data_IF_204709337435
#
_entry.id   IF_204709337435
#
_cell.length_a   1.000
_cell.length_b   1.000
_cell.length_c   1.000
_cell.angle_alpha   90.00
_cell.angle_beta   90.00
_cell.angle_gamma   90.00
#
_symmetry.space_group_name_H-M   'P 1'
#
loop_
_entity.id
_entity.type
_entity.pdbx_description
1 polymer ?
#
# COMPACT_ATOMS: atom_id res chain seq x y z
N UNK A 1 -25.11 -12.38 1.88
CA UNK A 1 -25.84 -10.65 1.16
C UNK A 1 -24.07 -9.99 1.24
N UNK A 2 -24.13 -9.16 0.04
CA UNK A 2 -22.62 -7.82 0.24
C UNK A 2 -23.30 -6.86 -0.14
N UNK A 3 -23.02 -5.86 0.34
CA UNK A 3 -23.13 -4.45 0.44
C UNK A 3 -21.76 -3.66 0.04
N UNK A 4 -22.38 -2.82 -1.16
CA UNK A 4 -21.67 -2.00 -1.99
C UNK A 4 -21.67 -0.63 -1.62
N UNK A 5 -20.56 0.57 -1.95
CA UNK A 5 -20.51 1.70 -2.31
C UNK A 5 -20.61 1.79 -4.07
N UNK A 6 -19.72 1.22 -4.42
CA UNK A 6 -19.27 0.63 -5.87
C UNK A 6 -19.22 -0.96 -5.63
N UNK A 7 -19.59 -1.86 -6.85
CA UNK A 7 -19.53 -2.72 -7.60
C UNK A 7 -17.43 -3.00 -7.46
N UNK A 8 -17.17 -3.49 -6.57
CA UNK A 8 -15.82 -4.73 -7.31
C UNK A 8 -16.44 -5.87 -7.72
N UNK A 9 -15.97 -5.88 -8.81
CA UNK A 9 -16.39 -7.76 -9.38
C UNK A 9 -15.21 -8.70 -9.19
N UNK A 10 -14.26 -8.56 -8.36
CA UNK A 10 -13.39 -9.14 -7.69
C UNK A 10 -14.04 -9.45 -6.58
N UNK A 11 -14.28 -8.87 -5.86
CA UNK A 11 -15.17 -9.32 -4.48
C UNK A 11 -16.47 -9.96 -4.50
N UNK A 12 -17.25 -9.28 -5.49
CA UNK A 12 -18.30 -10.06 -5.53
C UNK A 12 -18.06 -11.17 -6.06
N UNK A 13 -17.22 -11.69 -7.15
CA UNK A 13 -16.36 -13.54 -7.46
C UNK A 13 -16.25 -14.36 -6.21
N UNK A 14 -15.36 -13.55 -5.30
CA UNK A 14 -15.17 -14.08 -4.20
C UNK A 14 -16.34 -14.24 -3.34
N UNK A 15 -17.20 -13.61 -3.03
CA UNK A 15 -18.89 -14.19 -2.28
C UNK A 15 -19.58 -14.76 -3.27
N UNK A 16 -19.79 -14.84 -4.25
CA UNK A 16 -20.38 -15.88 -5.02
C UNK A 16 -19.77 -17.41 -5.32
N UNK A 17 -18.35 -17.30 -5.53
CA UNK A 17 -17.62 -18.35 -5.20
C UNK A 17 -17.58 -19.12 -3.38
N UNK A 18 -17.55 -18.23 -2.77
CA UNK A 18 -17.88 -18.84 -1.38
C UNK A 18 -19.53 -19.55 -0.87
N UNK A 19 -20.21 -18.61 -1.98
CA UNK A 19 -21.92 -19.00 -1.71
C UNK A 19 -22.07 -20.41 -2.59
N UNK A 20 -21.43 -20.80 -3.94
CA UNK A 20 -21.73 -21.59 -4.06
C UNK A 20 -20.86 -22.83 -3.75
N UNK A 21 -19.80 -22.54 -2.91
CA UNK A 21 -19.28 -23.89 -1.99
C UNK A 21 -20.21 -24.38 -1.26
N UNK A 22 -21.13 -23.26 -0.67
CA UNK A 22 -21.80 -24.12 0.77
C UNK A 22 -23.27 -24.09 -0.01
N UNK A 23 -23.89 -23.98 -1.22
CA UNK A 23 -25.03 -23.69 -1.47
C UNK A 23 -26.05 -22.99 -1.09
N UNK A 24 -25.09 -21.59 -0.44
CA UNK A 24 -26.27 -20.34 -0.20
C UNK A 24 -26.82 -19.57 -1.35
N UNK A 25 -28.03 -18.84 -1.00
CA UNK A 25 -28.12 -17.94 -2.23
C UNK A 25 -27.75 -16.53 -1.74
N UNK A 26 -26.51 -16.05 -2.95
CA UNK A 26 -26.13 -14.39 -3.08
C UNK A 26 -26.75 -13.51 -3.39
N UNK A 27 -26.56 -12.51 -2.58
CA UNK A 27 -27.48 -11.33 -2.54
C UNK A 27 -26.24 -10.20 -2.80
N UNK A 28 -26.59 -9.21 -3.42
CA UNK A 28 -25.83 -8.24 -3.56
C UNK A 28 -26.76 -6.75 -3.48
N UNK A 29 -25.70 -5.51 -2.88
CA UNK A 29 -27.15 -4.08 -2.92
C UNK A 29 -25.96 -3.66 -3.17
N UNK A 30 -26.02 -2.39 -3.94
CA UNK A 30 -25.24 -1.47 -4.21
C UNK A 30 -25.78 -0.04 -3.59
N UNK A 31 -25.26 1.07 -3.13
CA UNK A 31 -25.50 2.05 -2.24
C UNK A 31 -25.10 3.51 -2.90
N UNK A 32 -24.10 3.20 -4.67
CA UNK A 32 -23.69 3.94 -4.98
C UNK A 32 -24.56 5.85 -5.41
N UNK A 33 -26.12 5.20 -5.36
CA UNK A 33 -26.58 6.12 -5.37
C UNK A 33 -26.87 6.88 -4.11
N UNK A 34 -26.57 6.53 -2.72
CA UNK A 34 -26.63 7.08 -1.95
C UNK A 34 -25.20 8.21 -1.37
N UNK A 35 -25.40 9.48 -1.62
CA UNK A 35 -23.71 10.46 -2.24
C UNK A 35 -23.34 10.68 -0.59
N UNK A 36 -24.34 11.00 0.46
CA UNK A 36 -23.63 11.05 2.15
C UNK A 36 -23.32 9.99 2.18
N UNK A 37 -21.92 9.75 2.95
CA UNK A 37 -21.69 8.09 3.84
C UNK A 37 -22.30 7.94 4.95
N UNK A 38 -22.54 9.00 5.35
CA UNK A 38 -23.23 8.58 6.97
C UNK A 38 -24.73 8.16 6.72
N UNK A 39 -25.21 8.22 5.25
CA UNK A 39 -26.47 7.57 5.58
C UNK A 39 -26.59 6.22 5.20
N UNK A 40 -25.20 5.97 4.20
CA UNK A 40 -25.13 4.56 3.96
C UNK A 40 -25.29 3.46 4.72
N UNK A 41 -24.70 4.14 5.88
CA UNK A 41 -24.76 2.89 7.35
C UNK A 41 -26.01 2.90 7.74
N UNK A 42 -27.35 3.73 7.85
CA UNK A 42 -28.37 3.34 7.85
C UNK A 42 -29.17 2.57 6.82
N UNK A 43 -28.59 2.98 4.94
CA UNK A 43 -29.23 2.11 4.01
C UNK A 43 -28.52 0.72 4.00
N UNK A 44 -27.35 0.38 4.70
CA UNK A 44 -26.55 -1.23 5.49
C UNK A 44 -27.92 -1.69 6.16
N UNK A 45 -27.48 -1.08 7.44
CA UNK A 45 -28.93 -1.82 7.81
C UNK A 45 -30.55 -1.88 8.09
N UNK A 46 -31.10 -1.17 7.18
CA UNK A 46 -32.00 -1.15 6.24
C UNK A 46 -31.89 -2.29 5.75
N UNK A 47 -31.37 -2.64 5.18
CA UNK A 47 -30.88 -3.90 3.58
C UNK A 47 -31.16 -4.94 4.57
N UNK A 48 -29.99 -4.58 5.46
CA UNK A 48 -29.85 -6.21 5.96
C UNK A 48 -31.24 -6.69 7.01
N UNK A 49 -31.99 -6.19 7.60
CA UNK A 49 -33.35 -5.81 8.43
C UNK A 49 -34.26 -6.33 7.25
N UNK A 50 -33.73 -5.57 5.85
CA UNK A 50 -35.07 -6.28 4.59
C UNK A 50 -34.73 -7.69 4.88
N UNK A 51 -33.87 -8.15 4.51
CA UNK A 51 -33.14 -9.45 3.95
C UNK A 51 -33.29 -10.62 5.10
N UNK A 52 -33.02 -10.05 6.07
CA UNK A 52 -33.44 -11.08 7.12
C UNK A 52 -34.93 -11.38 7.36
N UNK A 53 -35.79 -10.53 7.27
CA UNK A 53 -37.30 -10.77 7.29
C UNK A 53 -37.59 -11.30 5.88
N UNK A 54 -36.88 -11.42 4.81
CA UNK A 54 -37.40 -12.93 3.90
C UNK A 54 -37.06 -14.05 3.84
N UNK A 55 -35.92 -14.16 5.08
CA UNK A 55 -35.51 -15.39 5.35
C UNK A 55 -37.05 -16.17 6.78
N UNK A 56 -36.71 -17.68 6.37
CA UNK A 56 -37.26 -17.97 7.27
C UNK A 56 -36.91 -18.00 8.67
N UNK A 57 -38.36 -18.45 9.90
CA UNK A 57 -37.43 -18.11 10.90
C UNK A 57 -36.76 -19.47 11.36
N UNK A 58 -35.26 -18.89 12.16
CA UNK A 58 -34.35 -19.52 12.43
C UNK A 58 -33.50 -19.94 11.54
N UNK A 59 -33.22 -19.28 10.09
CA UNK A 59 -32.39 -19.53 8.98
C UNK A 59 -31.24 -17.61 9.66
N UNK A 60 -30.28 -18.40 8.98
CA UNK A 60 -29.30 -17.39 9.21
C UNK A 60 -28.85 -16.35 7.55
N UNK A 61 -28.45 -15.26 7.95
CA UNK A 61 -27.73 -14.18 6.87
C UNK A 61 -26.31 -13.65 7.51
N UNK A 62 -25.60 -14.53 6.78
CA UNK A 62 -23.86 -13.59 6.25
C UNK A 62 -24.16 -12.57 6.29
N UNK A 63 -23.65 -11.19 6.29
CA UNK A 63 -23.36 -10.07 5.80
C UNK A 63 -22.23 -9.44 5.82
N UNK A 64 -21.40 -9.20 4.46
CA UNK A 64 -20.13 -9.09 3.90
C UNK A 64 -20.32 -7.78 3.32
N UNK A 65 -19.49 -6.52 3.88
CA UNK A 65 -19.32 -5.51 3.35
C UNK A 65 -18.19 -5.69 1.92
N UNK A 66 -18.17 -4.79 0.87
CA UNK A 66 -18.14 -4.86 -0.36
C UNK A 66 -16.45 -4.63 0.05
N UNK A 67 -15.90 -4.52 0.97
CA UNK A 67 -14.05 -4.16 0.93
C UNK A 67 -13.96 -5.87 2.07
N UNK A 68 -14.30 -6.69 1.92
CA UNK A 68 -14.62 -7.92 2.56
C UNK A 68 -14.62 -8.99 2.35
N UNK A 69 -13.36 -9.31 2.04
CA UNK A 69 -13.23 -11.25 1.24
C UNK A 69 -13.02 -12.38 2.11
N UNK A 70 -13.61 -13.38 1.25
CA UNK A 70 -13.71 -15.00 2.45
C UNK A 70 -12.17 -15.06 1.93
N UNK A 71 -11.24 -15.55 2.84
CA UNK A 71 -10.13 -15.92 2.76
C UNK A 71 -9.82 -17.66 3.06
N UNK A 72 -10.56 -17.88 3.90
CA UNK A 72 -10.64 -19.23 4.27
C UNK A 72 -12.08 -19.57 4.34
N UNK A 73 -12.58 -20.47 3.49
CA UNK A 73 -14.09 -20.79 3.50
C UNK A 73 -14.17 -21.82 4.09
N UNK A 74 -15.56 -21.75 5.15
CA UNK A 74 -16.05 -22.60 6.50
C UNK A 74 -17.55 -21.97 5.90
N UNK A 75 -18.02 -23.55 6.65
CA UNK A 75 -19.98 -22.64 6.86
C UNK A 75 -20.11 -22.24 7.57
N UNK A 76 -21.12 -21.71 7.68
CA UNK A 76 -21.57 -20.51 9.19
C UNK A 76 -21.90 -21.37 10.34
N UNK A 77 -22.85 -22.45 9.94
CA UNK A 77 -23.31 -23.25 10.88
C UNK A 77 -22.54 -23.81 11.91
N UNK A 78 -21.43 -23.91 12.01
CA UNK A 78 -20.45 -24.04 12.49
C UNK A 78 -19.46 -23.16 13.71
N UNK A 79 -19.55 -22.17 12.44
CA UNK A 79 -18.81 -20.75 13.31
C UNK A 79 -20.17 -20.30 14.59
N UNK A 80 -21.04 -20.50 14.28
CA UNK A 80 -22.47 -19.84 14.89
C UNK A 80 -22.45 -20.73 16.66
N UNK A 81 -21.79 -21.70 16.47
CA UNK A 81 -22.00 -23.19 17.85
C UNK A 81 -23.40 -22.92 18.66
N UNK A 82 -24.37 -22.37 17.95
CA UNK A 82 -25.58 -22.37 18.67
C UNK A 82 -26.17 -21.19 19.24
N UNK A 83 -25.59 -19.69 18.55
CA UNK A 83 -25.61 -17.96 19.32
C UNK A 83 -26.03 -18.14 17.80
N UNK A 84 -27.19 -16.68 18.30
CA UNK A 84 -28.07 -16.08 16.89
C UNK A 84 -27.40 -15.29 16.35
N UNK A 85 -26.53 -14.71 17.03
CA UNK A 85 -25.44 -13.67 16.46
C UNK A 85 -23.73 -13.63 16.67
N UNK A 86 -23.10 -13.30 15.50
CA UNK A 86 -21.68 -13.00 15.38
C UNK A 86 -21.20 -11.98 15.08
N UNK A 87 -20.61 -10.78 15.96
CA UNK A 87 -19.57 -9.72 15.20
C UNK A 87 -18.04 -9.78 15.84
N UNK A 88 -17.64 -9.49 15.22
CA UNK A 88 -15.78 -9.49 15.75
C UNK A 88 -15.58 -7.94 15.87
N UNK A 89 -14.48 -8.22 17.44
CA UNK A 89 -14.07 -7.22 17.51
C UNK A 89 -13.09 -6.78 16.81
N UNK A 90 -13.02 -5.18 16.88
CA UNK A 90 -12.00 -4.26 16.24
C UNK A 90 -10.61 -4.07 17.30
N UNK A 91 -9.56 -3.85 16.53
CA UNK A 91 -8.51 -3.22 17.07
C UNK A 91 -8.80 -2.25 17.78
N UNK A 92 -10.10 -1.06 17.88
CA UNK A 92 -9.91 -0.44 18.82
C UNK A 92 -11.04 -0.90 20.38
N UNK A 93 -11.62 -2.26 20.16
CA UNK A 93 -12.36 -2.46 21.00
C UNK A 93 -13.90 -2.37 20.20
N UNK A 94 -14.09 -2.06 19.72
CA UNK A 94 -15.39 -1.56 18.98
C UNK A 94 -15.82 -2.71 18.34
N UNK A 95 -16.67 -3.14 17.95
CA UNK A 95 -17.63 -4.55 17.25
C UNK A 95 -17.37 -3.81 15.68
N UNK A 96 -17.13 -4.24 15.11
CA UNK A 96 -16.67 -4.25 13.05
C UNK A 96 -18.12 -5.43 12.52
N UNK A 97 -18.85 -3.86 12.38
CA UNK A 97 -19.85 -4.65 11.40
C UNK A 97 -19.85 -4.61 9.63
N UNK A 98 -18.24 -5.02 9.53
CA UNK A 98 -17.86 -5.25 8.01
C UNK A 98 -18.42 -6.61 7.44
N UNK A 99 -18.47 -7.43 8.68
CA UNK A 99 -18.77 -8.75 8.63
C UNK A 99 -20.19 -8.86 9.55
N UNK A 100 -21.01 -9.98 9.33
CA UNK A 100 -21.89 -9.81 11.11
C UNK A 100 -22.60 -11.14 10.36
N UNK A 101 -22.85 -11.97 11.32
CA UNK A 101 -24.05 -13.28 11.10
C UNK A 101 -24.71 -13.18 11.91
N UNK A 102 -26.08 -13.24 11.52
CA UNK A 102 -27.77 -12.84 12.61
C UNK A 102 -28.41 -14.26 11.88
N UNK A 103 -29.07 -14.86 12.79
CA UNK A 103 -30.38 -15.94 12.66
C UNK A 103 -31.79 -14.76 12.41
N UNK A 104 -31.98 -15.18 11.76
CA UNK A 104 -33.52 -14.69 11.44
C UNK A 104 -34.74 -15.15 13.16
N UNK A 105 -34.38 -14.09 14.18
CA UNK A 105 -34.90 -14.41 15.29
C UNK A 105 -35.70 -12.98 15.66
N UNK A 106 -36.78 -12.72 16.34
CA UNK A 106 -37.11 -11.44 16.75
C UNK A 106 -36.28 -10.74 17.57
N UNK A 107 -35.59 -11.06 18.06
CA UNK A 107 -34.30 -10.37 19.31
C UNK A 107 -33.47 -9.53 18.21
N UNK A 108 -33.08 -10.50 17.45
CA UNK A 108 -32.42 -9.79 15.71
C UNK A 108 -32.49 -8.57 15.14
N UNK A 109 -34.02 -8.83 15.17
CA UNK A 109 -35.03 -7.89 14.35
C UNK A 109 -35.02 -6.57 15.04
N UNK A 110 -35.50 -6.79 16.05
CA UNK A 110 -35.27 -5.36 17.53
C UNK A 110 -34.04 -5.19 17.14
N UNK A 111 -32.58 -5.99 17.42
CA UNK A 111 -31.40 -5.06 17.90
C UNK A 111 -31.43 -4.02 16.13
N UNK A 112 -31.43 -4.65 14.96
CA UNK A 112 -31.29 -4.00 13.81
C UNK A 112 -32.26 -2.52 14.06
N UNK A 113 -33.76 -2.98 14.19
CA UNK A 113 -34.64 -1.75 14.07
C UNK A 113 -33.86 -0.20 15.20
N UNK A 114 -33.19 -1.37 16.33
CA UNK A 114 -32.63 -0.46 17.31
C UNK A 114 -31.50 0.38 16.30
N UNK A 115 -30.47 -0.54 15.82
CA UNK A 115 -29.09 0.31 15.29
C UNK A 115 -29.96 0.78 14.05
N UNK A 116 -30.75 0.96 13.62
CA UNK A 116 -31.71 2.16 12.01
C UNK A 116 -31.80 3.80 13.26
N UNK A 117 -32.66 3.46 14.00
CA UNK A 117 -32.65 4.40 15.34
C UNK A 117 -31.56 4.97 15.41
N UNK A 118 -30.16 4.51 16.17
CA UNK A 118 -29.12 5.08 16.80
C UNK A 118 -28.54 5.43 15.10
N UNK A 119 -28.25 5.04 14.25
CA UNK A 119 -27.99 5.42 12.90
C UNK A 119 -28.61 6.48 12.23
N UNK A 120 -30.01 6.50 12.37
CA UNK A 120 -30.91 8.14 12.43
C UNK A 120 -30.49 9.10 13.12
N UNK A 121 -30.57 8.83 14.24
CA UNK A 121 -29.92 10.07 15.46
C UNK A 121 -28.70 10.68 15.61
N UNK A 122 -28.02 9.15 14.91
CA UNK A 122 -25.75 9.53 14.43
C UNK A 122 -26.12 10.91 13.47
N UNK A 123 -26.89 10.40 12.09
CA UNK A 123 -27.30 11.33 11.01
C UNK A 123 -27.89 12.63 11.55
N UNK A 124 -28.56 12.82 12.47
CA UNK A 124 -29.25 13.99 12.93
C UNK A 124 -28.24 14.76 13.85
N UNK A 125 -27.22 13.93 14.41
CA UNK A 125 -26.49 14.82 15.40
C UNK A 125 -25.08 14.93 14.87
N UNK A 126 -24.71 14.05 13.41
CA UNK A 126 -23.51 14.89 12.63
C UNK A 126 -23.95 16.31 12.09
N UNK A 127 -24.79 16.45 11.91
CA UNK A 127 -25.08 18.41 11.48
C UNK A 127 -24.51 18.72 12.98
N UNK A 128 -24.42 18.25 14.03
CA UNK A 128 -23.98 18.39 15.67
C UNK A 128 -22.66 18.46 15.90
N UNK A 129 -21.82 17.51 15.55
CA UNK A 129 -20.14 17.56 15.38
C UNK A 129 -19.98 16.25 16.56
N UNK A 130 -20.80 15.10 16.68
CA UNK A 130 -20.09 14.31 16.83
C UNK A 130 -19.10 13.45 16.28
N UNK A 131 -17.83 13.08 16.88
CA UNK A 131 -17.15 11.86 15.78
C UNK A 131 -17.43 10.64 15.42
N UNK A 132 -16.93 10.22 14.34
CA UNK A 132 -17.79 8.58 14.04
C UNK A 132 -17.08 7.49 15.30
N UNK A 133 -15.85 7.84 16.09
CA UNK A 133 -15.86 7.01 17.12
C UNK A 133 -17.09 7.07 18.19
N UNK A 134 -17.78 8.10 18.46
CA UNK A 134 -18.92 8.17 19.44
C UNK A 134 -19.98 7.44 18.68
N UNK A 135 -20.30 7.17 17.54
CA UNK A 135 -21.30 7.04 16.52
C UNK A 135 -20.67 5.40 16.70
N UNK A 136 -19.83 4.91 16.70
CA UNK A 136 -19.44 3.50 16.83
C UNK A 136 -19.72 2.85 18.41
N UNK A 137 -19.27 3.75 19.55
CA UNK A 137 -19.59 3.42 20.47
C UNK A 137 -20.74 3.44 20.89
N UNK A 138 -21.93 4.08 20.41
CA UNK A 138 -23.01 3.97 20.88
C UNK A 138 -23.90 2.63 20.08
N UNK A 139 -23.29 2.40 19.02
CA UNK A 139 -23.52 1.34 18.52
C UNK A 139 -22.84 -0.10 18.66
N UNK A 140 -21.87 -0.26 19.45
CA UNK A 140 -21.11 -1.26 20.06
C UNK A 140 -21.92 -1.93 21.61
N UNK A 141 -21.65 -0.58 22.15
CA UNK A 141 -22.85 -0.83 23.31
C UNK A 141 -24.10 -1.36 23.35
N UNK A 142 -24.92 -1.18 21.99
CA UNK A 142 -26.30 -1.95 22.17
C UNK A 142 -25.76 -3.79 21.59
N UNK A 143 -24.96 -3.36 20.85
CA UNK A 143 -24.19 -4.52 20.56
C UNK A 143 -23.97 -5.74 21.85
N UNK A 144 -23.53 -5.13 22.54
CA UNK A 144 -23.02 -5.74 24.07
C UNK A 144 -24.24 -5.79 24.26
N UNK A 145 -25.32 -5.41 25.03
CA UNK A 145 -26.58 -5.28 25.50
C UNK A 145 -26.85 -6.82 25.24
N UNK A 146 -26.60 -7.01 23.76
CA UNK A 146 -27.38 -8.40 23.24
C UNK A 146 -26.72 -9.83 23.07
N UNK A 147 -25.66 -9.58 24.43
CA UNK A 147 -24.54 -11.16 24.85
C UNK A 147 -23.56 -11.46 23.28
N UNK A 148 -23.98 -10.34 22.55
CA UNK A 148 -22.92 -11.32 21.13
C UNK A 148 -21.35 -12.11 21.69
N UNK A 149 -22.02 -12.77 21.07
CA UNK A 149 -20.14 -13.57 20.67
C UNK A 149 -19.62 -12.62 20.32
N UNK A 150 -18.57 -12.45 21.14
CA UNK A 150 -17.19 -11.68 20.13
C UNK A 150 -16.12 -13.07 20.81
N UNK A 151 -15.56 -14.22 19.29
CA UNK A 151 -14.36 -14.77 19.36
C UNK A 151 -13.02 -13.74 19.48
N UNK A 152 -12.57 -13.28 20.58
CA UNK A 152 -11.74 -12.75 21.11
C UNK A 152 -10.44 -13.76 20.15
N UNK A 153 -9.71 -13.42 19.48
CA UNK A 153 -8.61 -13.77 19.02
C UNK A 153 -8.53 -15.13 18.29
N UNK A 154 -9.53 -15.61 18.43
CA UNK A 154 -9.52 -17.15 18.08
C UNK A 154 -9.82 -17.59 16.88
N UNK A 155 -10.12 -16.91 15.71
CA UNK A 155 -10.23 -17.43 14.24
C UNK A 155 -9.94 -15.68 13.24
N UNK A 156 -9.63 -14.86 13.45
CA UNK A 156 -9.19 -13.79 13.20
C UNK A 156 -10.33 -13.41 11.69
N UNK A 157 -11.57 -13.46 12.46
CA UNK A 157 -13.23 -13.38 11.68
C UNK A 157 -12.67 -12.31 10.73
N UNK A 158 -12.04 -11.20 11.03
CA UNK A 158 -12.12 -10.41 10.14
C UNK A 158 -10.79 -9.46 10.63
N UNK A 159 -9.80 -9.21 10.05
CA UNK A 159 -8.95 -9.00 9.55
C UNK A 159 -8.45 -7.66 8.88
N UNK A 160 -8.09 -6.33 9.67
CA UNK A 160 -8.24 -5.15 9.11
C UNK A 160 -6.45 -5.55 8.52
N UNK A 161 -6.22 -4.60 7.15
CA UNK A 161 -5.59 -4.27 6.52
C UNK A 161 -4.92 -2.72 6.82
N UNK A 162 -5.14 -2.32 8.32
CA UNK A 162 -5.04 -0.76 8.88
C UNK A 162 -4.10 -0.38 8.99
N UNK A 163 -2.80 -0.57 8.81
CA UNK A 163 -1.31 0.28 9.07
C UNK A 163 -1.27 0.69 7.61
N UNK A 164 -0.74 1.99 7.58
CA UNK A 164 -0.56 3.01 6.46
C UNK A 164 0.74 2.70 6.07
N UNK A 165 1.69 1.92 6.36
CA UNK A 165 2.89 2.06 5.49
C UNK A 165 4.31 0.59 5.79
N UNK A 166 4.17 0.31 6.86
CA UNK A 166 5.31 -0.48 7.49
C UNK A 166 4.88 -1.73 7.92
N UNK A 167 3.53 -2.03 7.81
CA UNK A 167 3.31 -3.67 8.37
C UNK A 167 2.27 -4.52 7.76
N UNK A 168 2.30 -4.48 6.54
CA UNK A 168 1.21 -5.11 5.35
C UNK A 168 2.14 -6.15 5.33
N UNK A 169 3.61 -6.49 5.29
CA UNK A 169 3.76 -7.90 4.75
C UNK A 169 4.00 -9.10 5.79
N UNK A 170 3.84 -7.90 7.18
CA UNK A 170 3.36 -8.95 8.69
C UNK A 170 2.71 -9.19 8.70
N UNK A 171 1.16 -8.07 8.75
CA UNK A 171 -0.03 -8.49 8.77
C UNK A 171 -0.32 -9.26 7.86
N UNK A 172 -0.05 -9.23 6.84
CA UNK A 172 -0.45 -10.90 5.90
C UNK A 172 0.33 -11.91 6.05
N UNK A 173 1.52 -12.19 6.92
CA UNK A 173 1.92 -13.01 7.52
C UNK A 173 1.31 -13.93 8.52
N UNK A 174 0.70 -13.17 8.96
CA UNK A 174 -0.41 -13.33 10.60
C UNK A 174 -1.72 -13.96 10.17
N UNK A 175 -2.24 -13.76 8.88
CA UNK A 175 -3.53 -14.72 7.98
C UNK A 175 -3.19 -15.93 7.60
N UNK A 176 -1.61 -16.16 7.50
CA UNK A 176 -1.39 -17.45 7.13
C UNK A 176 -1.38 -18.48 8.29
N UNK A 177 -0.92 -17.66 9.58
CA UNK A 177 -0.71 -18.70 11.17
C UNK A 177 -2.01 -18.43 11.66
N UNK A 178 -2.91 -17.71 11.61
CA UNK A 178 -4.20 -17.72 12.16
C UNK A 178 -5.58 -18.17 11.73
N UNK A 179 -6.48 -18.80 12.04
CA UNK A 179 -7.45 -19.29 11.34
C UNK A 179 -8.49 -18.12 11.12
N UNK A 180 -8.12 -17.27 9.98
CA UNK A 180 -8.71 -16.32 9.17
C UNK A 180 -10.00 -16.58 8.25
N UNK A 181 -10.92 -16.75 8.63
CA UNK A 181 -12.59 -16.94 7.56
C UNK A 181 -12.59 -15.70 6.67
N UNK A 182 -12.45 -14.24 7.20
CA UNK A 182 -13.15 -13.06 6.52
C UNK A 182 -11.54 -12.07 6.58
N UNK A 183 -10.81 -11.37 5.64
CA UNK A 183 -9.75 -10.40 5.59
C UNK A 183 -10.74 -9.36 5.34
N UNK A 184 -11.07 -8.13 5.94
CA UNK A 184 -11.22 -6.68 5.55
C UNK A 184 -10.62 -5.87 5.37
N UNK A 185 -10.66 -5.36 4.26
CA UNK A 185 -9.88 -4.43 3.42
C UNK A 185 -10.31 -3.02 3.69
N UNK A 186 -10.88 -3.04 4.83
CA UNK A 186 -11.49 -1.50 5.03
C UNK A 186 -10.45 -0.76 4.35
N UNK A 187 -10.93 0.40 4.14
CA UNK A 187 -10.28 1.79 3.69
C UNK A 187 -9.52 2.11 4.40
N UNK A 188 -8.21 1.98 3.41
CA UNK A 188 -7.05 2.90 4.23
C UNK A 188 -7.06 4.49 4.36
N UNK A 189 -6.98 4.99 5.39
CA UNK A 189 -7.30 6.20 5.65
C UNK A 189 -7.29 7.02 4.80
N UNK A 190 -7.97 8.46 3.88
CA UNK A 190 -7.83 8.96 2.83
C UNK A 190 -7.18 9.90 3.29
N UNK A 191 -5.93 10.34 2.32
CA UNK A 191 -4.86 11.32 2.94
C UNK A 191 -6.12 12.72 2.59
N UNK A 192 -5.89 13.56 3.76
CA UNK A 192 -6.99 15.13 3.92
C UNK A 192 -5.08 15.90 3.15
N UNK A 193 -5.01 16.15 2.11
CA UNK A 193 -3.99 17.42 1.44
C UNK A 193 -5.27 18.61 1.40
N UNK A 194 -4.56 19.19 1.95
CA UNK A 194 -5.81 20.75 2.40
C UNK A 194 -6.84 20.59 2.57
N UNK A 195 -7.41 19.74 3.71
CA UNK A 195 -8.76 19.42 4.13
C UNK A 195 -9.40 18.89 2.47
N UNK A 196 -9.24 18.36 1.44
CA UNK A 196 -9.97 17.70 0.37
C UNK A 196 -10.11 15.95 0.52
N UNK A 197 -10.40 15.58 0.35
CA UNK A 197 -10.91 13.75 0.20
C UNK A 197 -10.10 14.02 -1.33
N UNK A 198 -8.88 13.20 -1.50
CA UNK A 198 -9.10 13.25 -2.65
C UNK A 198 -9.02 11.76 -3.31
N UNK A 199 -10.39 11.58 -4.26
CA UNK A 199 -11.10 10.02 -4.43
C UNK A 199 -10.03 9.08 -5.11
N UNK A 200 -9.34 10.11 -5.94
CA UNK A 200 -8.61 9.26 -6.86
C UNK A 200 -7.04 8.32 -6.86
N UNK A 201 -7.25 8.22 -5.20
CA UNK A 201 -5.71 7.25 -4.71
C UNK A 201 -5.88 5.63 -5.08
N UNK A 202 -5.08 5.44 -6.17
CA UNK A 202 -4.65 4.67 -6.82
C UNK A 202 -4.02 3.58 -5.85
N UNK A 203 -3.34 4.06 -4.96
CA UNK A 203 -3.19 2.86 -3.73
C UNK A 203 -4.31 1.65 -3.50
N UNK A 204 -5.08 2.25 -2.21
CA UNK A 204 -5.88 1.75 -1.92
C UNK A 204 -6.81 0.82 -3.26
N UNK A 205 -7.22 1.11 -4.29
CA UNK A 205 -7.97 0.90 -5.44
C UNK A 205 -6.82 -0.90 -5.71
N UNK A 206 -5.25 -0.21 -6.08
CA UNK A 206 -4.69 -1.29 -6.15
C UNK A 206 -4.24 -2.17 -5.18
N UNK A 207 -3.78 -1.96 -4.07
CA UNK A 207 -3.19 -2.82 -2.85
C UNK A 207 -4.88 -3.42 -2.88
N UNK A 208 -5.90 -3.24 -2.89
CA UNK A 208 -7.10 -4.34 -2.18
C UNK A 208 -7.51 -4.79 -3.18
N UNK A 209 -7.41 -4.29 -4.55
CA UNK A 209 -7.16 -5.10 -5.82
C UNK A 209 -6.07 -6.29 -5.88
N UNK A 210 -5.05 -6.11 -5.90
CA UNK A 210 -3.75 -7.22 -5.78
C UNK A 210 -3.98 -7.92 -4.32
N UNK A 211 -4.83 -7.57 -3.31
CA UNK A 211 -4.86 -8.71 -1.92
C UNK A 211 -6.26 -9.52 -2.83
N UNK A 212 -7.24 -8.82 -2.97
CA UNK A 212 -8.64 -9.61 -3.42
C UNK A 212 -8.45 -10.81 -4.65
N UNK A 213 -7.69 -9.96 -5.33
CA UNK A 213 -6.91 -11.31 -6.89
C UNK A 213 -5.71 -12.21 -6.25
N UNK A 214 -5.24 -12.32 -5.43
CA UNK A 214 -4.39 -12.66 -4.90
C UNK A 214 -4.78 -13.97 -3.84
N UNK A 215 -6.27 -13.87 -3.02
CA UNK A 215 -7.21 -14.00 -2.41
C UNK A 215 -8.00 -15.19 -3.21
N UNK A 216 -8.25 -14.44 -4.45
CA UNK A 216 -9.25 -15.25 -5.52
C UNK A 216 -8.34 -16.52 -6.34
N UNK A 217 -7.16 -16.17 -6.52
CA UNK A 217 -6.55 -17.22 -7.30
C UNK A 217 -5.98 -18.34 -5.88
N UNK A 218 -5.99 -17.53 -4.58
CA UNK A 218 -5.53 -19.12 -3.94
C UNK A 218 -6.65 -19.84 -3.33
N UNK A 219 -7.93 -18.93 -3.56
CA UNK A 219 -9.38 -19.69 -2.94
C UNK A 219 -9.90 -20.75 -4.17
N UNK A 220 -9.69 -20.11 -5.54
CA UNK A 220 -10.59 -21.16 -6.67
C UNK A 220 -9.76 -21.89 -7.59
N UNK A 221 -8.65 -21.43 -7.22
CA UNK A 221 -7.18 -22.05 -8.23
C UNK A 221 -6.40 -22.77 -7.65
N UNK A 222 -6.30 -22.86 -6.16
CA UNK A 222 -5.63 -23.37 -5.32
C UNK A 222 -3.75 -22.93 -5.53
N UNK A 223 -3.94 -21.60 -5.87
CA UNK A 223 -2.20 -20.87 -6.48
C UNK A 223 -1.93 -20.52 -4.78
N UNK A 224 -0.65 -20.96 -4.47
CA UNK A 224 0.21 -20.05 -3.47
C UNK A 224 -0.08 -18.53 -3.43
N UNK A 225 -0.32 -17.62 -2.37
CA UNK A 225 -0.74 -16.42 -2.17
C UNK A 225 0.91 -15.64 -1.97
N UNK A 226 0.73 -14.53 -2.55
CA UNK A 226 2.10 -13.74 -2.66
C UNK A 226 3.06 -14.74 -3.27
N UNK A 227 2.97 -15.37 -4.18
CA UNK A 227 3.71 -16.25 -4.94
C UNK A 227 4.61 -14.96 -5.53
N UNK A 228 5.74 -15.26 -5.81
CA UNK A 228 6.93 -14.13 -6.38
C UNK A 228 7.07 -14.37 -8.22
N UNK A 229 6.56 -12.76 -8.83
CA UNK A 229 5.86 -12.98 -9.70
C UNK A 229 7.13 -13.54 -10.77
N UNK A 230 6.79 -14.05 -11.87
CA UNK A 230 8.06 -14.49 -12.95
C UNK A 230 8.70 -13.34 -13.71
N UNK A 231 9.52 -12.63 -13.52
CA UNK A 231 9.96 -11.58 -14.50
C UNK A 231 11.51 -12.05 -15.40
N UNK A 232 11.35 -11.63 -16.85
CA UNK A 232 12.82 -12.00 -17.30
C UNK A 232 13.91 -11.88 -16.92
N UNK A 233 14.91 -12.81 -17.08
CA UNK A 233 16.24 -12.87 -16.69
C UNK A 233 17.03 -11.56 -17.19
N UNK A 234 17.49 -11.24 -15.75
CA UNK A 234 18.45 -10.08 -15.75
C UNK A 234 19.95 -10.45 -16.45
N UNK A 235 20.50 -9.70 -17.40
CA UNK A 235 21.85 -9.65 -17.58
C UNK A 235 22.13 -10.25 -16.60
N UNK A 236 23.77 -10.88 -16.75
CA UNK A 236 24.77 -11.86 -15.71
C UNK A 236 25.97 -10.36 -15.84
N UNK A 237 25.82 -9.42 -16.56
CA UNK A 237 26.62 -8.46 -17.09
C UNK A 237 27.00 -7.91 -15.82
N UNK A 238 27.75 -7.30 -14.64
CA UNK A 238 27.78 -6.91 -13.07
C UNK A 238 27.21 -5.11 -13.80
N UNK A 239 27.62 -4.49 -14.88
CA UNK A 239 27.30 -3.46 -15.02
C UNK A 239 26.58 -3.33 -16.71
N UNK A 240 25.42 -2.49 -16.59
CA UNK A 240 24.56 -2.17 -17.93
C UNK A 240 24.61 -0.93 -18.37
N UNK A 241 24.52 -0.50 -19.60
CA UNK A 241 24.11 0.67 -19.51
C UNK A 241 22.77 1.36 -21.14
N UNK A 242 22.68 1.87 -20.99
CA UNK A 242 21.33 2.35 -21.90
C UNK A 242 21.77 3.89 -22.15
N UNK A 243 21.63 4.41 -23.38
CA UNK A 243 21.59 5.84 -24.06
C UNK A 243 22.76 6.33 -23.00
N UNK A 244 24.45 5.79 -22.82
CA UNK A 244 25.29 6.08 -22.08
C UNK A 244 25.55 7.75 -22.50
N UNK A 245 25.32 8.55 -23.62
CA UNK A 245 25.52 10.12 -24.03
C UNK A 245 24.35 10.78 -23.61
N UNK A 246 23.21 10.10 -22.76
CA UNK A 246 21.86 11.47 -22.44
C UNK A 246 22.56 12.57 -21.84
N UNK A 247 21.40 13.62 -21.81
CA UNK A 247 21.88 14.21 -20.87
C UNK A 247 21.68 14.43 -19.44
N UNK A 248 20.54 13.60 -19.51
CA UNK A 248 20.00 12.91 -17.81
C UNK A 248 20.04 11.72 -17.98
N UNK A 249 20.80 11.43 -16.75
CA UNK A 249 20.92 9.81 -16.80
C UNK A 249 20.54 9.46 -15.38
N UNK A 250 19.57 8.31 -15.53
CA UNK A 250 19.71 7.40 -14.08
C UNK A 250 20.54 6.29 -13.51
N UNK A 251 21.04 6.41 -12.33
CA UNK A 251 21.66 5.24 -12.02
C UNK A 251 20.98 4.57 -10.78
N UNK A 252 21.02 3.53 -10.87
CA UNK A 252 20.44 2.36 -9.71
C UNK A 252 21.92 1.64 -9.59
N UNK A 253 21.86 0.98 -7.86
CA UNK A 253 22.46 -0.27 -7.32
C UNK A 253 21.67 -1.23 -7.02
N UNK A 254 21.87 -2.92 -7.35
CA UNK A 254 21.45 -3.76 -6.21
C UNK A 254 22.23 -5.09 -6.53
N UNK A 255 22.38 -5.45 -5.16
CA UNK A 255 22.53 -6.77 -4.66
C UNK A 255 22.06 -8.26 -4.84
N UNK A 256 22.40 -8.93 -5.11
CA UNK A 256 21.58 -10.60 -5.33
C UNK A 256 20.76 -10.38 -4.28
N UNK A 257 20.89 -10.33 -3.36
CA UNK A 257 19.84 -10.32 -1.51
C UNK A 257 18.86 -9.40 -2.13
N UNK A 258 18.64 -8.63 -2.83
CA UNK A 258 17.53 -7.72 -3.33
C UNK A 258 16.90 -7.80 -4.50
N UNK A 259 17.43 -8.69 -5.66
CA UNK A 259 17.37 -9.21 -6.71
C UNK A 259 16.09 -9.51 -7.29
N UNK A 260 15.42 -10.24 -5.88
CA UNK A 260 13.77 -10.26 -6.36
C UNK A 260 12.57 -9.11 -6.94
N UNK A 261 12.86 -8.30 -5.96
CA UNK A 261 12.35 -6.81 -6.39
C UNK A 261 12.63 -6.35 -7.36
N UNK A 262 14.25 -5.65 -7.32
CA UNK A 262 15.22 -5.09 -7.75
C UNK A 262 15.10 -5.44 -9.52
N UNK A 263 15.00 -6.38 -10.39
CA UNK A 263 14.32 -6.66 -11.31
C UNK A 263 13.40 -6.18 -12.11
N UNK A 264 12.22 -5.87 -10.84
CA UNK A 264 11.06 -5.30 -11.40
C UNK A 264 11.73 -3.85 -11.78
N UNK A 265 12.08 -3.44 -10.74
CA UNK A 265 12.73 -1.93 -11.00
C UNK A 265 13.54 -1.99 -12.05
N UNK A 266 14.14 -2.42 -12.34
CA UNK A 266 15.40 -2.47 -13.30
C UNK A 266 14.43 -1.86 -14.97
N UNK A 267 13.60 -3.17 -15.17
CA UNK A 267 13.06 -3.56 -16.15
C UNK A 267 11.68 -2.10 -16.44
N UNK A 268 11.33 -1.61 -15.13
CA UNK A 268 10.26 -0.48 -15.51
C UNK A 268 11.15 0.77 -15.51
N UNK A 269 12.39 1.17 -15.25
CA UNK A 269 13.55 1.91 -15.10
C UNK A 269 13.91 2.13 -16.45
N UNK A 270 14.26 1.10 -17.01
CA UNK A 270 14.96 1.05 -18.58
C UNK A 270 14.20 1.20 -19.66
N UNK A 271 12.61 0.81 -19.35
CA UNK A 271 11.61 1.06 -20.56
C UNK A 271 11.51 2.37 -20.56
N UNK A 272 10.95 2.92 -19.10
CA UNK A 272 10.97 4.87 -18.87
C UNK A 272 12.24 5.33 -19.66
N UNK A 273 13.39 5.08 -19.19
CA UNK A 273 14.74 5.34 -19.83
C UNK A 273 14.41 5.64 -21.27
N UNK A 274 14.45 4.17 -21.89
CA UNK A 274 14.36 4.15 -23.55
C UNK A 274 13.28 4.85 -23.86
N UNK A 275 11.76 5.23 -23.27
CA UNK A 275 10.70 6.03 -24.02
C UNK A 275 10.85 7.23 -24.38
N UNK A 276 11.51 7.88 -23.32
CA UNK A 276 12.33 9.18 -23.10
C UNK A 276 13.64 9.70 -23.65
N UNK A 277 14.43 8.98 -23.86
CA UNK A 277 16.17 8.90 -24.46
C UNK A 277 16.60 9.43 -23.48
N UNK A 278 16.49 9.18 -22.05
CA UNK A 278 17.87 8.87 -21.19
C UNK A 278 18.12 8.33 -21.11
N UNK A 279 19.75 8.24 -20.54
CA UNK A 279 20.76 7.33 -19.95
C UNK A 279 20.22 6.47 -18.54
N UNK A 280 20.49 5.51 -18.39
CA UNK A 280 20.29 4.15 -17.34
C UNK A 280 21.75 3.57 -17.42
N UNK A 281 22.50 3.29 -16.03
CA UNK A 281 23.54 3.00 -15.64
C UNK A 281 22.99 1.88 -14.57
N UNK A 282 22.94 0.25 -14.53
CA UNK A 282 22.91 -0.58 -13.72
C UNK A 282 23.87 -1.15 -13.16
N UNK A 283 23.96 -1.06 -11.86
CA UNK A 283 24.90 -2.21 -11.25
C UNK A 283 24.43 -3.26 -10.43
N UNK A 284 24.74 -4.37 -11.00
CA UNK A 284 24.39 -5.85 -10.08
C UNK A 284 25.55 -6.36 -9.48
N UNK A 285 25.54 -5.32 -8.15
CA UNK A 285 26.76 -6.05 -7.21
C UNK A 285 27.64 -4.86 -7.37
N UNK A 286 28.34 -4.67 -6.02
CA UNK A 286 29.25 -3.67 -5.60
C UNK A 286 30.57 -3.75 -6.82
N UNK A 287 30.62 -2.30 -7.40
CA UNK A 287 32.37 -2.57 -8.02
C UNK A 287 33.39 -3.01 -7.78
N UNK A 288 34.06 -3.87 -8.74
CA UNK A 288 35.43 -4.30 -8.09
C UNK A 288 36.55 -3.36 -7.70
N UNK A 289 36.40 -1.85 -7.58
CA UNK A 289 37.15 -0.89 -7.20
C UNK A 289 36.79 -0.58 -5.74
N UNK A 290 36.14 -1.11 -4.96
CA UNK A 290 35.61 -0.71 -3.86
C UNK A 290 35.64 -1.81 -3.14
N UNK A 291 35.65 -1.48 -2.25
CA UNK A 291 35.51 -2.50 -0.62
C UNK A 291 34.93 -3.39 -0.57
N UNK A 292 34.81 -5.15 -0.69
CA UNK A 292 33.94 -5.52 -0.82
C UNK A 292 32.81 -6.17 -0.04
N UNK A 293 33.33 -5.56 1.51
CA UNK A 293 32.88 -5.71 2.44
C UNK A 293 31.51 -4.22 2.75
N UNK A 294 31.87 -3.29 1.47
CA UNK A 294 30.99 -2.28 1.46
C UNK A 294 29.56 -2.58 1.28
N UNK A 295 28.59 -1.62 2.55
CA UNK A 295 27.35 -1.85 1.89
C UNK A 295 26.59 -0.95 0.77
N UNK A 296 25.87 -1.66 -0.16
CA UNK A 296 25.07 -1.54 -1.46
C UNK A 296 24.89 0.30 -1.70
N UNK A 297 24.46 -0.05 -0.22
CA UNK A 297 23.29 1.74 0.22
C UNK A 297 24.62 2.95 0.72
N UNK A 298 25.61 2.41 0.79
CA UNK A 298 26.66 3.55 0.97
C UNK A 298 27.60 3.82 -0.26
N UNK A 299 27.27 2.54 -1.71
CA UNK A 299 27.94 3.21 -2.89
C UNK A 299 27.19 4.55 -4.00
N UNK A 300 25.68 5.05 -3.50
CA UNK A 300 25.35 5.74 -4.20
C UNK A 300 25.87 6.90 -4.32
N UNK A 301 27.21 7.90 -3.83
CA UNK A 301 27.52 9.13 -4.12
C UNK A 301 28.76 8.74 -4.98
N UNK A 302 29.55 7.04 -4.53
CA UNK A 302 30.34 7.32 -5.29
C UNK A 302 30.21 6.82 -7.20
N UNK A 303 29.11 6.09 -6.95
CA UNK A 303 28.55 5.78 -8.28
C UNK A 303 27.69 7.17 -9.20
N UNK A 304 27.81 8.24 -8.41
CA UNK A 304 26.63 9.51 -8.95
C UNK A 304 27.90 9.74 -8.96
N UNK A 305 29.36 10.67 -8.53
CA UNK A 305 30.22 10.94 -8.87
C UNK A 305 30.82 10.33 -10.21
N UNK A 306 30.80 9.11 -10.45
CA UNK A 306 31.54 8.69 -11.71
C UNK A 306 30.88 8.62 -12.81
N UNK A 307 29.80 9.32 -13.09
CA UNK A 307 28.60 9.33 -13.80
C UNK A 307 28.81 10.93 -14.28
N UNK A 308 28.62 11.79 -13.11
CA UNK A 308 28.63 13.14 -13.00
C UNK A 308 29.02 13.85 -14.55
N UNK A 309 30.56 13.63 -14.65
CA UNK A 309 30.66 13.92 -15.70
C UNK A 309 30.53 13.75 -17.24
N UNK A 310 29.41 12.66 -17.03
CA UNK A 310 29.66 12.35 -19.01
C UNK A 310 27.64 12.46 -19.06
N UNK A 311 26.99 13.56 -17.91
CA UNK A 311 25.90 14.05 -18.43
C UNK A 311 25.59 14.75 -17.86
N UNK A 312 24.59 15.78 -18.61
CA UNK A 312 24.25 17.21 -17.91
C UNK A 312 23.76 17.06 -16.32
N UNK A 313 23.35 15.83 -16.36
CA UNK A 313 22.24 15.31 -14.82
C UNK A 313 22.31 13.93 -14.68
N UNK A 314 22.83 13.55 -13.24
CA UNK A 314 22.64 12.27 -12.87
C UNK A 314 21.73 12.03 -11.77
N UNK A 315 21.07 11.15 -11.71
CA UNK A 315 19.73 11.04 -10.94
C UNK A 315 20.28 9.71 -10.28
N UNK A 316 20.21 9.58 -8.96
CA UNK A 316 20.11 7.77 -8.36
C UNK A 316 18.24 7.79 -8.02
N UNK A 317 18.30 6.57 -8.21
CA UNK A 317 16.62 5.71 -7.71
C UNK A 317 17.10 4.45 -7.45
N UNK A 318 16.67 4.18 -5.99
CA UNK A 318 16.70 2.87 -5.44
C UNK A 318 16.49 1.74 -6.20
N UNK A 319 16.35 0.86 -6.23
CA UNK A 319 15.90 -0.86 -6.37
C UNK A 319 14.55 -1.19 -6.42
N UNK A 320 14.09 -0.72 -5.44
CA UNK A 320 12.76 -0.62 -5.03
C UNK A 320 11.91 0.81 -5.27
N UNK A 321 12.00 1.71 -6.63
CA UNK A 321 11.54 2.61 -7.17
C UNK A 321 10.46 2.20 -8.64
N UNK A 322 9.56 2.32 -8.91
CA UNK A 322 9.02 2.45 -10.11
C UNK A 322 8.31 3.83 -10.91
N UNK A 323 8.54 3.92 -11.76
CA UNK A 323 8.13 4.80 -12.48
C UNK A 323 6.52 4.88 -13.38
N UNK A 324 5.89 5.06 -12.22
CA UNK A 324 4.18 4.54 -12.28
C UNK A 324 3.45 5.17 -14.06
N UNK A 325 3.86 6.83 -13.80
CA UNK A 325 3.42 7.21 -15.21
C UNK A 325 4.43 7.41 -16.19
N UNK A 326 4.74 6.48 -17.07
CA UNK A 326 5.06 5.95 -18.10
C UNK A 326 5.84 7.07 -18.40
N UNK A 327 4.37 8.40 -18.89
CA UNK A 327 4.63 8.84 -20.07
C UNK A 327 5.15 10.61 -19.74
N UNK A 328 5.15 10.67 -18.10
CA UNK A 328 5.24 11.73 -17.67
C UNK A 328 6.93 12.17 -18.11
N UNK A 329 7.59 13.37 -18.44
CA UNK A 329 8.97 13.59 -18.23
C UNK A 329 9.71 13.98 -17.33
N UNK A 330 10.76 13.97 -17.18
CA UNK A 330 11.74 14.14 -15.71
C UNK A 330 12.26 15.90 -15.65
N UNK A 331 12.38 16.16 -17.16
CA UNK A 331 12.90 17.40 -17.29
C UNK A 331 12.68 18.82 -16.54
N UNK A 332 10.75 18.62 -16.74
CA UNK A 332 10.35 19.98 -15.51
C UNK A 332 10.69 19.66 -14.21
N UNK A 333 10.94 18.76 -13.56
CA UNK A 333 11.42 18.41 -12.36
C UNK A 333 13.04 18.77 -11.95
N UNK A 334 13.94 19.25 -13.45
CA UNK A 334 15.29 19.72 -12.90
C UNK A 334 15.15 21.27 -13.44
N UNK A 335 14.27 21.67 -13.85
CA UNK A 335 14.33 23.43 -14.32
C UNK A 335 14.66 24.42 -13.26
N UNK A 336 15.67 25.18 -13.68
CA UNK A 336 16.17 26.11 -12.59
C UNK A 336 16.85 25.42 -11.13
N UNK A 337 17.41 24.64 -11.26
CA UNK A 337 17.84 23.73 -10.04
C UNK A 337 19.33 23.08 -10.60
N UNK A 338 20.53 23.18 -9.21
CA UNK A 338 20.94 22.43 -9.53
C UNK A 338 21.12 21.11 -8.68
N UNK A 339 20.37 20.64 -7.76
CA UNK A 339 20.50 19.36 -6.83
C UNK A 339 18.65 19.01 -6.61
N UNK A 340 18.34 18.02 -6.93
CA UNK A 340 16.90 17.72 -6.88
C UNK A 340 16.89 16.26 -5.73
N UNK A 341 16.10 16.94 -4.83
CA UNK A 341 15.78 15.60 -3.70
C UNK A 341 14.20 16.00 -3.64
N UNK A 342 13.73 14.92 -2.52
CA UNK A 342 12.36 15.29 -2.28
C UNK A 342 12.08 14.99 -0.81
N UNK A 343 10.94 15.31 0.25
CA UNK A 343 10.79 15.35 1.32
C UNK A 343 10.60 13.75 1.60
N UNK A 344 11.18 13.35 3.20
CA UNK A 344 11.13 11.90 3.79
C UNK A 344 10.15 11.99 4.41
N UNK A 345 9.16 10.78 4.47
CA UNK A 345 8.28 10.50 5.27
C UNK A 345 8.51 10.18 6.81
N UNK A 346 9.48 9.98 6.89
CA UNK A 346 9.94 9.47 8.23
C UNK A 346 10.63 10.69 9.17
N UNK A 347 10.41 11.95 9.10
CA UNK A 347 10.97 12.99 9.30
C UNK A 347 12.38 13.33 9.30
N UNK A 348 13.09 13.23 8.12
CA UNK A 348 14.23 13.39 7.67
C UNK A 348 14.21 14.71 6.70
N UNK A 349 15.24 15.71 6.26
CA UNK A 349 15.13 16.44 5.40
C UNK A 349 14.64 16.39 3.91
N UNK A 350 15.28 15.16 3.60
CA UNK A 350 14.81 14.51 2.53
C UNK A 350 15.11 13.17 2.41
N UNK A 351 14.25 12.42 1.41
CA UNK A 351 14.84 10.71 1.36
C UNK A 351 15.76 10.67 0.43
N UNK A 352 16.86 9.64 0.80
CA UNK A 352 18.08 9.23 -0.41
C UNK A 352 17.40 8.33 -1.59
N UNK A 353 16.18 7.87 -1.31
CA UNK A 353 15.71 6.79 -2.78
C UNK A 353 15.77 7.24 -4.28
N UNK A 354 15.52 9.02 -4.29
CA UNK A 354 15.53 9.50 -5.54
C UNK A 354 16.81 11.35 -4.80
N UNK A 355 17.48 11.03 -5.86
CA UNK A 355 18.67 12.42 -5.60
C UNK A 355 19.12 12.77 -7.26
N UNK A 356 18.99 13.83 -7.29
CA UNK A 356 19.20 14.35 -8.71
C UNK A 356 20.55 15.65 -8.27
N UNK A 357 21.66 15.54 -8.94
CA UNK A 357 22.65 16.71 -9.20
C UNK A 357 23.57 16.90 -10.90
N UNK A 358 23.30 18.13 -10.26
CA UNK A 358 23.70 18.71 -12.28
C UNK A 358 24.95 18.72 -12.20
N UNK A 359 25.90 18.68 -13.44
CA UNK A 359 27.32 18.30 -13.16
C UNK A 359 27.80 19.86 -13.50
N UNK A 360 27.84 20.04 -12.36
CA UNK A 360 28.75 21.43 -11.74
C UNK A 360 29.86 20.81 -10.87
N UNK A 361 31.03 21.75 -10.85
CA UNK A 361 32.20 21.58 -9.71
C UNK A 361 31.93 21.54 -8.39
N UNK A 362 30.49 22.26 -8.12
CA UNK A 362 30.12 21.98 -6.45
C UNK A 362 29.83 20.71 -6.01
N UNK A 363 28.59 20.12 -7.29
CA UNK A 363 27.97 18.90 -7.18
C UNK A 363 29.00 18.06 -7.25
N UNK A 364 30.08 18.18 -7.83
CA UNK A 364 31.20 17.03 -7.50
C UNK A 364 31.61 16.88 -5.98
N UNK A 365 32.49 18.53 -5.91
CA UNK A 365 32.73 18.18 -4.54
C UNK A 365 31.44 17.87 -2.96
N UNK A 366 30.42 18.22 -3.69
CA UNK A 366 29.66 17.55 -2.44
C UNK A 366 29.26 15.80 -2.87
N UNK A 367 29.14 15.26 -3.73
CA UNK A 367 29.37 13.88 -4.06
C UNK A 367 30.73 13.40 -3.24
N UNK A 368 32.12 14.07 -3.60
CA UNK A 368 33.02 13.95 -2.68
C UNK A 368 33.56 13.85 -1.51
N UNK A 369 32.51 14.76 -0.74
CA UNK A 369 32.53 14.94 0.71
C UNK A 369 31.53 14.01 1.54
N UNK A 370 30.24 13.44 0.72
CA UNK A 370 29.36 12.33 1.08
C UNK A 370 29.95 11.24 1.52
N UNK A 371 30.89 11.17 0.27
CA UNK A 371 31.81 9.43 -0.19
C UNK A 371 32.91 9.68 1.53
N UNK A 372 33.61 11.08 1.26
CA UNK A 372 34.37 10.79 2.30
C UNK A 372 34.10 10.70 3.80
N UNK A 373 32.50 10.99 4.13
CA UNK A 373 32.11 10.86 5.39
C UNK A 373 31.94 9.70 5.43
N UNK A 374 31.31 8.65 4.49
CA UNK A 374 31.08 7.34 4.60
C UNK A 374 31.82 6.87 4.93
N UNK A 375 32.76 6.45 3.87
CA UNK A 375 34.02 5.92 3.78
C UNK A 375 35.03 6.02 5.55
N UNK A 376 34.87 7.06 6.23
CA UNK A 376 35.08 7.23 7.57
C UNK A 376 34.80 6.73 8.69
N UNK A 377 33.71 6.46 8.44
CA UNK A 377 32.39 5.32 8.96
C UNK A 377 33.09 4.22 9.39
N UNK A 378 33.78 4.30 10.48
CA UNK A 378 34.45 2.28 11.34
C UNK A 378 33.60 1.66 11.57
N UNK A 379 32.89 1.66 12.27
CA UNK A 379 31.56 0.99 12.21
C UNK A 379 30.92 0.64 11.28
N UNK A 380 30.94 -0.55 10.47
CA UNK A 380 30.38 -0.64 9.04
C UNK A 380 28.65 -1.37 9.11
N UNK A 381 28.73 -1.87 10.24
CA UNK A 381 26.84 -2.34 10.92
C UNK A 381 26.14 -1.70 11.36
N UNK A 382 26.83 -0.09 11.39
CA UNK A 382 25.87 1.24 11.43
C UNK A 382 25.25 1.90 10.61
N UNK A 383 25.29 1.12 8.87
CA UNK A 383 24.38 1.41 8.31
C UNK A 383 23.23 0.89 8.14
N UNK A 384 22.91 -0.29 9.09
CA UNK A 384 21.48 -0.65 9.19
C UNK A 384 20.33 0.07 10.53
N UNK A 385 21.34 0.93 11.16
CA UNK A 385 20.73 1.63 12.34
C UNK A 385 20.88 3.13 12.49
N UNK A 386 22.37 3.87 12.17
CA UNK A 386 22.26 5.37 12.47
C UNK A 386 22.96 6.32 11.25
N UNK A 387 23.58 5.31 10.65
CA UNK A 387 25.19 5.81 9.71
C UNK A 387 24.01 5.27 8.13
N UNK A 388 22.84 5.24 8.11
CA UNK A 388 22.71 5.27 6.21
C UNK A 388 23.22 5.85 5.47
N UNK A 389 22.78 5.75 4.31
CA UNK A 389 23.17 6.66 3.53
C UNK A 389 22.85 7.92 3.38
N UNK A 390 21.68 7.98 3.88
CA UNK A 390 20.49 8.76 3.98
C UNK A 390 21.08 9.99 5.00
N UNK A 391 21.52 9.56 6.40
CA UNK A 391 22.14 10.11 7.43
C UNK A 391 23.45 11.09 6.55
N UNK A 392 24.30 10.35 5.57
CA UNK A 392 25.67 10.95 5.78
C UNK A 392 25.07 12.21 4.61
N UNK A 393 24.46 11.92 4.07
CA UNK A 393 23.46 12.60 2.46
C UNK A 393 22.89 14.06 3.21
N UNK A 394 21.82 13.61 4.37
CA UNK A 394 21.03 14.97 4.86
C UNK A 394 22.40 15.77 5.88
N UNK A 395 22.82 15.40 6.11
CA UNK A 395 24.35 16.14 6.88
C UNK A 395 24.91 16.97 5.95
N UNK A 396 25.49 16.35 5.38
CA UNK A 396 26.47 17.49 4.04
C UNK A 396 25.15 18.45 3.45
N UNK A 397 24.14 18.14 3.18
CA UNK A 397 23.68 19.28 2.20
C UNK A 397 22.75 20.01 3.43
N UNK A 398 22.59 19.79 5.08
CA UNK A 398 22.00 20.22 5.76
C UNK A 398 23.58 21.33 6.25
N UNK A 399 24.68 20.66 6.52
CA UNK A 399 25.86 21.55 6.85
C UNK A 399 26.38 22.80 5.45
N UNK A 400 26.14 23.02 4.38
CA UNK A 400 26.19 23.37 3.29
C UNK A 400 25.31 24.37 3.54
N UNK A 401 23.83 24.30 3.71
CA UNK A 401 22.99 25.53 3.61
C UNK A 401 22.15 25.09 2.70
N UNK A 402 22.18 23.86 1.98
CA UNK A 402 21.29 23.72 0.77
C UNK A 402 19.58 23.33 1.00
N UNK A 403 19.53 22.80 1.90
CA UNK A 403 18.60 22.17 2.13
C UNK A 403 17.39 23.40 2.51
N UNK A 404 16.72 23.56 0.74
CA UNK A 404 16.07 24.76 0.30
C UNK A 404 14.65 23.98 -0.11
N UNK A 405 13.69 24.43 -0.15
CA UNK A 405 12.48 24.75 -1.30
C UNK A 405 12.65 24.25 -2.82
N UNK A 406 13.58 24.90 -3.10
CA UNK A 406 13.85 25.16 -4.57
C UNK A 406 14.73 23.33 -4.89
N UNK A 407 15.37 22.88 -3.80
CA UNK A 407 16.10 21.89 -3.84
C UNK A 407 15.18 20.78 -3.23
N UNK A 408 14.46 20.79 -2.51
CA UNK A 408 13.85 19.38 -1.72
C UNK A 408 12.18 19.70 -2.25
N UNK A 409 11.99 18.92 -2.84
CA UNK A 409 10.39 18.82 -3.09
C UNK A 409 9.41 18.42 -2.23
N UNK A 410 8.22 18.49 -2.63
CA UNK A 410 7.37 17.85 -1.70
C UNK A 410 7.14 16.32 -2.08
N UNK A 411 7.30 15.30 -0.99
CA UNK A 411 7.70 13.77 -1.16
C UNK A 411 6.51 13.41 -1.89
N UNK A 412 5.34 13.89 -2.57
CA UNK A 412 4.46 13.25 -3.43
C UNK A 412 5.42 13.25 -5.02
N UNK A 413 6.11 14.57 -5.30
CA UNK A 413 6.93 14.56 -6.67
C UNK A 413 8.04 13.68 -6.77
N UNK A 414 8.41 13.07 -5.97
CA UNK A 414 10.00 11.85 -6.27
C UNK A 414 9.92 11.04 -5.36
N UNK A 415 9.13 11.02 -3.71
CA UNK A 415 9.21 9.90 -2.96
C UNK A 415 7.95 9.49 -2.61
N UNK A 416 7.16 9.65 -3.55
CA UNK A 416 5.21 8.78 -2.98
C UNK A 416 5.39 7.44 -2.53
N UNK A 417 5.12 7.42 -1.50
CA UNK A 417 4.89 5.58 -1.18
C UNK A 417 3.71 5.47 -1.61
N UNK A 418 3.53 3.63 -1.76
CA UNK A 418 2.94 3.36 -2.51
C UNK A 418 1.77 3.46 -2.39
N UNK A 419 1.33 3.70 -0.50
CA UNK A 419 -0.42 4.02 -0.14
C UNK A 419 -0.72 5.27 -0.16
N UNK A 420 0.83 6.39 -1.10
CA UNK A 420 -0.08 7.89 -1.91
C UNK A 420 0.17 8.23 -2.74
N UNK A 421 0.07 7.06 -3.48
CA UNK A 421 0.14 7.24 -5.35
C UNK A 421 -1.30 7.61 -5.49
N UNK A 422 -0.89 8.21 -6.71
CA UNK A 422 -2.58 8.84 -7.47
C UNK A 422 -1.72 7.95 -9.16
N UNK A 423 -3.06 8.08 -10.07
CA UNK A 423 -3.37 8.18 -11.18
C UNK A 423 -1.91 9.14 -12.12
N UNK A 424 -1.91 10.32 -11.52
CA UNK A 424 -0.92 11.51 -11.75
C UNK A 424 0.56 11.41 -10.97
N UNK A 425 0.95 10.71 -10.20
CA UNK A 425 2.02 10.27 -9.83
C UNK A 425 3.40 9.64 -10.65
N UNK A 426 4.42 10.56 -10.60
CA UNK A 426 5.25 10.24 -11.53
C UNK A 426 6.03 8.73 -11.03
N UNK A 427 6.25 8.50 -9.70
CA UNK A 427 6.77 7.43 -9.52
C UNK A 427 6.71 7.02 -7.90
N UNK A 428 6.81 6.28 -7.70
CA UNK A 428 6.64 5.08 -6.58
C UNK A 428 8.03 4.20 -5.83
N UNK A 429 7.88 4.52 -4.76
CA UNK A 429 9.02 4.48 -3.82
C UNK A 429 8.50 3.18 -2.64
N UNK A 430 8.86 2.10 -3.12
CA UNK A 430 8.36 0.86 -2.02
C UNK A 430 9.43 0.52 -0.88
N UNK A 431 9.67 2.22 0.03
CA UNK A 431 10.62 2.02 1.01
C UNK A 431 9.68 0.98 2.17
N UNK A 432 10.88 0.12 3.14
CA UNK A 432 9.94 -0.42 4.07
C UNK A 432 8.72 -1.56 4.20
N UNK A 433 8.96 -1.76 2.93
CA UNK A 433 8.08 -3.33 2.98
C UNK A 433 8.94 -4.62 2.66
N UNK A 434 8.51 -5.33 3.12
CA UNK A 434 9.14 -7.07 3.32
C UNK A 434 8.72 -7.48 1.89
N UNK A 435 9.42 -8.59 2.14
CA UNK A 435 9.20 -9.76 1.44
C UNK A 435 8.61 -10.86 1.45
N UNK A 436 7.78 -11.32 0.77
CA UNK A 436 7.28 -11.51 -1.04
C UNK A 436 6.78 -10.30 -1.29
N UNK A 437 5.51 -9.56 -0.02
CA UNK A 437 4.88 -8.71 -0.65
C UNK A 437 5.38 -7.42 -1.56
N UNK A 438 6.42 -7.15 -1.38
CA UNK A 438 7.29 -6.17 -2.23
C UNK A 438 7.32 -6.07 -3.72
N UNK A 439 7.91 -7.42 -3.66
CA UNK A 439 8.14 -7.80 -5.14
C UNK A 439 6.57 -8.27 -6.07
N UNK A 440 6.13 -8.79 -5.45
CA UNK A 440 4.29 -8.75 -5.66
C UNK A 440 4.04 -7.59 -5.72
N UNK A 441 3.90 -7.12 -5.53
CA UNK A 441 3.25 -5.57 -5.57
C UNK A 441 3.71 -4.38 -6.23
N UNK A 442 5.32 -4.64 -6.48
CA UNK A 442 5.96 -3.72 -7.49
C UNK A 442 5.43 -4.22 -8.81
N UNK A 443 5.42 -5.95 -8.96
CA UNK A 443 5.04 -6.51 -10.11
C UNK A 443 3.48 -5.97 -10.63
N UNK A 444 2.85 -6.10 -10.15
CA UNK A 444 1.39 -5.89 -10.03
C UNK A 444 1.26 -4.54 -10.71
N UNK A 445 2.39 -3.38 -9.92
CA UNK A 445 2.02 -1.14 -10.05
C UNK A 445 3.12 -1.27 -11.66
N UNK A 446 4.00 -2.28 -11.65
CA UNK A 446 4.41 -2.54 -13.07
C UNK A 446 3.65 -2.80 -14.05
N UNK A 447 3.05 -3.71 -14.05
CA UNK A 447 2.01 -4.16 -14.87
C UNK A 447 1.08 -3.56 -15.46
N UNK A 448 0.69 -2.19 -14.45
CA UNK A 448 -0.37 -1.02 -14.54
C UNK A 448 0.51 -0.32 -14.96
N UNK A 449 1.29 0.20 -14.71
CA UNK A 449 1.92 1.22 -15.38
C UNK A 449 2.09 1.12 -16.88
N UNK A 450 2.23 -0.26 -17.17
CA UNK A 450 2.60 -0.52 -18.94
C UNK A 450 1.22 -0.23 -19.75
N UNK A 451 0.07 0.42 -19.04
CA UNK A 451 -1.24 0.32 -19.72
C UNK A 451 -1.56 1.83 -19.54
N UNK A 452 -0.47 2.66 -19.16
CA UNK A 452 -0.74 4.50 -19.06
C UNK A 452 0.08 5.32 -20.38
N UNK A 453 -0.99 4.97 -20.55
CA UNK A 453 0.22 5.64 -22.51
C UNK A 453 -0.20 7.01 -22.91
#
# INVERSE_FOLDING_TARGET
>A
MTFFERVDEQVLRNHAHYCRLYGYPHQWVESSHVADASLRNGVKYSEILRHLRTLAEGDWLLFLDGDSVVFRPVAVEPLMQGRDLLVVDGPSGLALTNMMILRNTQANRTLLSQMLVAAGAAVARSVSGLSEADRQRGLTSRLDEAALFRPAGMLGFNAFVADRHVNVSWRISEWFNAPVFVVSLASLPKLEQDGQVHDDMLHDLNLQRLLVRQVNAALMEGLPMLQQPAYPALSEEAMSSVNGHAQIAFVTLYTHHISTYARVSEHNVRRYCERHGYGYHVYRGIPGELDPEINGAWVKAWLLARHLAQHQWVVWVDADILFVNQAKRFEPLLEGRDLLFAKDVGGWLFNSGVMGFRNTARNAELLARIWARITGVEDKSSVYSSQGDQFHTNEVIGEEGLASENNILDCLSLNTPPSLATSDSLLVHFMSLGEPYRSVYMADMDAMSQRIR
#
